data_IF_064892247877
#
_entry.id   IF_064892247877
#
_cell.length_a   1.000
_cell.length_b   1.000
_cell.length_c   1.000
_cell.angle_alpha   90.00
_cell.angle_beta   90.00
_cell.angle_gamma   90.00
#
_symmetry.space_group_name_H-M   'P 1'
#
loop_
_entity.id
_entity.type
_entity.pdbx_description
1 polymer ?
#
# COMPACT_ATOMS: atom_id res chain seq x y z
N UNK A 1 27.26 -12.49 28.94
CA UNK A 1 25.57 -12.62 29.17
C UNK A 1 25.80 -11.67 30.17
N UNK A 2 25.15 -10.74 30.13
CA UNK A 2 25.51 -9.37 31.54
C UNK A 2 24.27 -9.08 32.49
N UNK A 3 23.11 -9.79 32.22
CA UNK A 3 21.90 -8.64 32.59
C UNK A 3 21.66 -9.73 33.91
N UNK A 4 22.15 -11.06 34.06
CA UNK A 4 21.75 -11.93 35.47
C UNK A 4 23.31 -12.08 36.04
N UNK A 5 23.05 -12.95 36.86
CA UNK A 5 24.21 -13.15 37.88
C UNK A 5 23.70 -13.94 38.43
N UNK A 6 24.62 -14.81 40.01
CA UNK A 6 24.10 -15.61 41.06
C UNK A 6 23.23 -15.05 41.95
N UNK A 7 22.49 -15.13 42.40
CA UNK A 7 20.81 -14.66 42.85
C UNK A 7 21.68 -14.86 44.83
N UNK A 8 22.75 -15.77 44.92
CA UNK A 8 23.11 -15.83 46.27
C UNK A 8 24.37 -15.32 46.59
N UNK A 9 25.13 -15.34 45.66
CA UNK A 9 26.88 -14.76 45.40
C UNK A 9 26.55 -13.48 44.79
N UNK A 10 26.02 -13.23 44.26
CA UNK A 10 26.15 -11.86 42.99
C UNK A 10 27.13 -11.93 42.13
N UNK A 11 27.67 -13.37 42.21
CA UNK A 11 28.99 -13.31 40.96
C UNK A 11 28.33 -13.24 39.40
N UNK A 12 28.96 -12.82 38.48
CA UNK A 12 28.62 -13.08 37.11
C UNK A 12 29.65 -13.62 36.06
N UNK A 13 30.73 -13.73 36.87
CA UNK A 13 32.04 -14.63 36.15
C UNK A 13 31.76 -15.97 36.30
N UNK A 14 31.06 -16.86 36.76
CA UNK A 14 30.38 -17.84 36.81
C UNK A 14 30.50 -18.73 35.05
N UNK A 15 31.49 -19.78 35.29
CA UNK A 15 31.30 -20.51 34.16
C UNK A 15 29.91 -21.33 33.70
N UNK A 16 29.03 -21.54 34.46
CA UNK A 16 27.67 -22.13 34.26
C UNK A 16 26.72 -21.92 35.33
N UNK A 17 25.73 -21.24 34.62
CA UNK A 17 24.36 -21.06 35.83
C UNK A 17 23.09 -21.78 35.44
N UNK A 18 21.89 -21.78 36.65
CA UNK A 18 21.06 -22.66 36.13
C UNK A 18 19.80 -21.88 36.53
N UNK A 19 18.63 -22.17 35.93
CA UNK A 19 17.74 -21.29 36.36
C UNK A 19 16.50 -22.32 37.92
N UNK A 20 16.26 -22.40 38.55
CA UNK A 20 15.65 -23.17 39.22
C UNK A 20 14.28 -23.35 38.95
N UNK A 21 13.62 -23.81 39.14
CA UNK A 21 11.84 -24.19 39.11
C UNK A 21 10.78 -23.06 39.54
N UNK A 22 11.77 -22.06 40.83
CA UNK A 22 11.16 -21.19 41.69
C UNK A 22 11.77 -19.43 41.00
N UNK A 23 12.40 -19.85 40.02
CA UNK A 23 12.75 -18.74 39.37
C UNK A 23 14.21 -17.99 39.64
N UNK A 24 14.75 -18.52 40.76
CA UNK A 24 16.07 -18.19 41.10
C UNK A 24 17.14 -18.54 40.20
N UNK A 25 18.35 -17.72 39.88
CA UNK A 25 19.37 -18.05 39.22
C UNK A 25 20.61 -17.99 40.07
N UNK A 26 21.36 -19.83 39.82
CA UNK A 26 22.57 -19.85 40.85
C UNK A 26 23.59 -20.34 39.91
N UNK A 27 24.77 -20.07 40.00
CA UNK A 27 25.99 -20.66 39.50
C UNK A 27 26.36 -21.89 39.93
N UNK A 28 26.90 -22.55 39.06
CA UNK A 28 27.69 -24.18 39.85
C UNK A 28 27.68 -24.24 41.38
N UNK A 29 28.73 -23.76 41.64
CA UNK A 29 28.91 -23.40 43.15
C UNK A 29 27.97 -23.18 44.51
N UNK A 30 27.29 -22.79 43.74
CA UNK A 30 25.68 -21.88 44.94
C UNK A 30 24.46 -23.14 43.99
N UNK A 31 24.53 -23.92 43.80
CA UNK A 31 23.49 -25.19 43.71
C UNK A 31 23.89 -26.20 44.65
N UNK A 32 22.33 -26.22 45.28
CA UNK A 32 22.01 -27.01 45.92
C UNK A 32 20.53 -27.71 45.88
N UNK A 33 20.88 -28.85 46.72
CA UNK A 33 19.45 -30.11 46.72
C UNK A 33 17.88 -28.96 46.98
N UNK A 34 18.30 -28.15 47.71
CA UNK A 34 17.36 -26.93 48.19
C UNK A 34 17.52 -25.67 47.49
N UNK A 35 16.48 -25.00 47.14
CA UNK A 35 17.03 -23.56 47.04
C UNK A 35 17.74 -22.69 47.71
N UNK A 36 18.92 -22.44 47.57
CA UNK A 36 19.87 -21.28 48.29
C UNK A 36 18.96 -19.87 48.60
N UNK A 37 18.10 -19.82 48.06
CA UNK A 37 17.50 -18.06 47.75
C UNK A 37 16.12 -18.13 48.78
N UNK A 38 15.17 -19.34 48.77
CA UNK A 38 13.80 -19.00 49.27
C UNK A 38 13.82 -20.34 49.84
N UNK A 39 14.60 -21.41 50.14
CA UNK A 39 14.31 -22.72 51.08
C UNK A 39 13.71 -24.01 50.23
N UNK A 40 12.84 -23.41 48.95
CA UNK A 40 12.12 -24.72 48.09
C UNK A 40 12.55 -25.94 47.96
N UNK A 41 12.14 -26.94 47.61
CA UNK A 41 12.96 -27.81 46.89
C UNK A 41 12.52 -27.22 45.18
N UNK A 42 14.06 -27.37 44.78
CA UNK A 42 13.09 -26.99 43.23
C UNK A 42 14.39 -27.83 42.35
N UNK A 43 13.88 -28.13 41.14
CA UNK A 43 14.44 -28.36 40.39
C UNK A 43 15.68 -27.26 39.33
N UNK A 44 16.46 -28.30 39.17
CA UNK A 44 17.62 -26.72 38.06
C UNK A 44 17.26 -27.19 36.49
N UNK A 45 16.96 -25.95 35.97
CA UNK A 45 17.37 -26.33 34.51
C UNK A 45 18.75 -25.21 33.76
N UNK A 46 19.71 -25.75 33.22
CA UNK A 46 20.96 -25.45 33.23
C UNK A 46 20.65 -24.17 31.55
N UNK A 47 20.91 -23.12 32.21
CA UNK A 47 21.58 -21.99 31.04
C UNK A 47 21.98 -22.35 30.12
N UNK A 48 21.94 -22.77 28.79
CA UNK A 48 22.70 -23.00 27.82
C UNK A 48 22.48 -22.45 26.18
N UNK A 49 23.06 -22.80 25.37
CA UNK A 49 22.73 -22.72 24.11
C UNK A 49 21.40 -23.74 23.67
N UNK A 50 21.51 -24.84 24.19
CA UNK A 50 21.11 -25.91 23.74
C UNK A 50 19.73 -26.13 24.62
N UNK A 51 18.88 -25.00 25.33
CA UNK A 51 17.57 -24.51 25.68
C UNK A 51 16.78 -25.10 24.44
N UNK A 52 15.98 -25.15 24.97
CA UNK A 52 14.01 -24.46 23.69
C UNK A 52 13.90 -23.54 23.86
N UNK A 53 13.81 -23.02 22.20
CA UNK A 53 13.94 -21.69 21.86
C UNK A 53 13.22 -20.73 23.02
N UNK A 54 11.59 -21.49 22.74
CA UNK A 54 10.51 -20.83 24.07
C UNK A 54 11.13 -20.39 25.55
N UNK A 55 12.21 -21.31 25.97
CA UNK A 55 12.78 -21.05 27.25
C UNK A 55 13.84 -19.82 27.33
N UNK A 56 14.77 -19.92 26.34
CA UNK A 56 15.78 -19.64 26.17
C UNK A 56 15.65 -18.06 25.83
N UNK A 57 14.39 -17.90 25.39
CA UNK A 57 13.94 -15.66 25.12
C UNK A 57 14.27 -15.46 25.83
N UNK A 58 13.83 -15.86 27.29
CA UNK A 58 14.10 -14.86 28.84
C UNK A 58 15.82 -15.24 29.12
N UNK A 59 16.79 -14.96 28.72
CA UNK A 59 18.00 -15.21 28.43
C UNK A 59 18.55 -14.44 27.56
N UNK A 60 17.90 -13.93 26.69
CA UNK A 60 18.28 -13.16 25.15
C UNK A 60 18.72 -11.48 26.08
N UNK A 61 18.98 -11.61 24.94
CA UNK A 61 19.50 -9.39 24.86
C UNK A 61 18.34 -8.79 25.11
N UNK A 62 17.64 -8.37 25.74
CA UNK A 62 16.12 -7.50 24.86
C UNK A 62 16.60 -6.29 23.69
N UNK A 63 17.28 -5.95 23.60
CA UNK A 63 17.84 -4.86 22.59
C UNK A 63 17.73 -5.52 21.58
N UNK A 64 18.67 -6.69 21.39
CA UNK A 64 19.25 -7.62 20.14
C UNK A 64 17.88 -8.46 19.80
N UNK A 65 16.35 -8.39 20.34
CA UNK A 65 15.43 -9.26 20.46
C UNK A 65 14.38 -7.97 19.64
N UNK A 66 14.51 -6.73 20.06
CA UNK A 66 13.45 -5.53 19.32
C UNK A 66 14.65 -5.19 18.54
N UNK A 67 15.90 -5.37 18.03
CA UNK A 67 16.20 -5.27 16.74
C UNK A 67 15.92 -5.69 15.52
N UNK A 68 15.91 -7.34 16.16
CA UNK A 68 15.74 -8.14 15.00
C UNK A 68 14.21 -8.40 14.46
N UNK A 69 13.03 -8.10 15.49
CA UNK A 69 12.05 -7.72 15.41
C UNK A 69 11.79 -6.63 14.29
N UNK A 70 12.51 -5.25 14.85
CA UNK A 70 12.27 -4.00 14.11
C UNK A 70 12.71 -4.24 12.78
N UNK A 71 13.50 -4.90 12.69
CA UNK A 71 14.30 -5.42 11.43
C UNK A 71 13.23 -5.74 9.85
N UNK A 72 12.52 -7.08 10.73
CA UNK A 72 11.34 -7.45 9.89
C UNK A 72 10.53 -6.62 9.65
N UNK A 73 9.90 -5.66 10.33
CA UNK A 73 8.69 -4.88 10.25
C UNK A 73 9.44 -3.89 9.51
N UNK A 74 10.61 -3.54 9.62
CA UNK A 74 10.83 -2.23 8.57
C UNK A 74 10.87 -3.27 6.93
N UNK A 75 11.24 -4.24 6.65
CA UNK A 75 11.04 -4.92 5.76
C UNK A 75 9.84 -4.55 5.09
N UNK A 76 8.73 -5.30 5.91
CA UNK A 76 7.14 -5.61 5.31
C UNK A 76 6.77 -3.67 5.00
N UNK A 77 7.07 -2.63 5.98
CA UNK A 77 7.06 -1.49 5.50
C UNK A 77 7.37 -1.07 4.07
N UNK A 78 8.33 -1.58 3.73
CA UNK A 78 9.26 -1.01 2.67
C UNK A 78 8.27 -1.78 1.70
N UNK A 79 7.86 -3.14 1.74
CA UNK A 79 7.02 -3.72 0.30
C UNK A 79 5.91 -3.21 0.34
N UNK A 80 5.21 -2.81 1.46
CA UNK A 80 4.01 -2.22 1.43
C UNK A 80 3.89 -1.06 0.91
N UNK A 81 5.18 -0.18 0.79
CA UNK A 81 4.92 1.23 0.56
C UNK A 81 5.25 0.99 -1.14
N UNK A 82 6.27 0.09 -1.63
CA UNK A 82 6.82 0.10 -3.01
C UNK A 82 5.42 -0.87 -3.59
N UNK A 83 4.38 -1.24 -3.15
CA UNK A 83 2.95 -1.57 -3.87
C UNK A 83 2.52 -0.42 -3.66
N UNK A 84 2.59 0.64 -2.73
CA UNK A 84 1.51 2.18 -3.12
C UNK A 84 1.92 2.80 -4.24
N UNK A 85 3.33 2.89 -4.11
CA UNK A 85 3.85 3.80 -5.40
C UNK A 85 3.38 3.07 -6.64
N UNK A 86 3.58 1.87 -6.80
CA UNK A 86 2.96 1.38 -8.03
C UNK A 86 1.54 2.01 -8.57
N UNK A 87 0.64 2.40 -7.29
CA UNK A 87 -0.54 2.05 -7.94
C UNK A 87 -0.75 4.27 -7.63
N UNK A 88 0.19 4.60 -7.03
CA UNK A 88 0.47 6.26 -7.70
C UNK A 88 0.48 6.55 -8.46
N UNK A 89 1.57 5.71 -9.36
CA UNK A 89 2.42 6.09 -10.63
C UNK A 89 1.24 5.68 -11.87
N UNK A 90 0.68 4.42 -11.57
CA UNK A 90 -0.65 4.29 -12.24
C UNK A 90 -1.68 5.41 -12.55
N UNK A 91 -1.96 6.06 -11.42
CA UNK A 91 -3.23 6.79 -11.20
C UNK A 91 -2.67 8.27 -12.10
N UNK A 92 -1.27 9.08 -11.40
CA UNK A 92 -0.20 9.98 -12.30
C UNK A 92 -0.32 9.98 -13.49
N UNK A 93 -0.20 8.99 -14.13
CA UNK A 93 0.49 8.39 -15.75
C UNK A 93 -1.26 8.74 -16.50
N UNK A 94 -2.41 8.35 -15.92
CA UNK A 94 -4.13 7.92 -16.44
C UNK A 94 -4.13 9.67 -15.72
N UNK A 95 -3.80 10.36 -14.99
CA UNK A 95 -4.11 11.34 -15.37
C UNK A 95 -4.19 12.39 -15.86
N UNK A 96 -2.43 12.34 -16.11
CA UNK A 96 -1.54 13.37 -17.38
C UNK A 96 -2.36 12.58 -19.12
N UNK A 97 -2.43 11.38 -18.91
CA UNK A 97 -3.13 11.37 -20.65
C UNK A 97 -4.19 12.06 -20.22
N UNK A 98 -5.22 11.82 -19.59
CA UNK A 98 -6.93 12.34 -19.52
C UNK A 98 -6.23 13.94 -19.81
N UNK A 99 -5.21 14.82 -19.41
CA UNK A 99 -5.09 16.15 -19.24
C UNK A 99 -4.64 16.63 -20.59
N UNK A 100 -3.72 15.58 -21.42
CA UNK A 100 -3.26 15.53 -22.67
C UNK A 100 -4.77 15.14 -23.66
N UNK A 101 -5.41 14.26 -23.52
CA UNK A 101 -7.00 14.36 -24.29
C UNK A 101 -7.58 15.34 -24.11
N UNK A 102 -7.87 16.20 -23.00
CA UNK A 102 -8.67 17.37 -22.81
C UNK A 102 -8.29 18.47 -23.77
N UNK A 103 -6.80 18.74 -24.03
CA UNK A 103 -6.21 20.23 -24.56
C UNK A 103 -6.76 19.49 -25.96
N UNK A 104 -6.48 18.09 -25.94
CA UNK A 104 -6.73 18.00 -27.95
C UNK A 104 -8.38 18.13 -28.40
N UNK A 105 -9.18 18.02 -27.48
CA UNK A 105 -10.52 17.91 -28.00
C UNK A 105 -10.75 19.62 -27.89
N UNK A 106 -10.42 19.92 -26.74
CA UNK A 106 -10.49 21.91 -26.08
C UNK A 106 -10.17 22.44 -27.68
N UNK A 107 -8.62 22.13 -28.43
CA UNK A 107 -7.98 22.75 -29.40
C UNK A 107 -9.45 22.37 -30.73
N UNK A 108 -9.37 21.38 -31.13
CA UNK A 108 -10.57 20.61 -31.54
C UNK A 108 -11.83 21.31 -31.66
N UNK A 109 -12.54 21.56 -31.03
CA UNK A 109 -13.83 21.64 -30.59
C UNK A 109 -13.51 23.61 -30.69
N UNK A 110 -12.48 24.23 -30.90
CA UNK A 110 -11.84 26.01 -31.31
C UNK A 110 -11.78 25.67 -32.69
N UNK A 111 -10.81 24.76 -32.94
CA UNK A 111 -10.93 24.69 -34.61
C UNK A 111 -12.40 24.79 -35.41
N UNK A 112 -13.21 23.24 -35.01
CA UNK A 112 -14.28 23.20 -35.46
C UNK A 112 -15.40 25.02 -35.59
N UNK A 113 -15.30 25.19 -34.22
CA UNK A 113 -15.92 26.58 -34.10
C UNK A 113 -15.43 27.80 -35.13
N UNK A 114 -14.46 27.58 -35.35
CA UNK A 114 -13.67 28.90 -36.59
C UNK A 114 -14.17 28.26 -37.97
N UNK A 115 -14.26 26.66 -38.60
CA UNK A 115 -14.49 26.62 -39.82
C UNK A 115 -15.44 26.28 -39.50
N UNK A 116 -17.26 26.71 -38.53
CA UNK A 116 -18.04 26.46 -38.58
C UNK A 116 -18.46 28.10 -39.72
N UNK A 117 -17.85 28.66 -38.97
CA UNK A 117 -18.19 30.47 -39.15
C UNK A 117 -17.25 30.64 -40.10
N UNK A 118 -16.47 30.46 -41.11
CA UNK A 118 -15.78 30.54 -42.39
C UNK A 118 -16.88 29.94 -43.12
N UNK A 119 -17.23 28.36 -43.09
CA UNK A 119 -18.17 27.89 -43.74
C UNK A 119 -19.50 28.52 -43.53
N UNK A 120 -19.80 29.02 -42.71
CA UNK A 120 -21.33 29.93 -42.74
C UNK A 120 -20.79 31.71 -43.52
N UNK A 121 -20.06 32.29 -43.19
CA UNK A 121 -19.69 32.97 -44.20
C UNK A 121 -19.66 33.31 -45.89
N UNK A 122 -19.07 31.68 -46.33
CA UNK A 122 -18.95 31.30 -47.22
C UNK A 122 -20.28 31.22 -47.91
N UNK A 123 -21.16 30.83 -47.19
CA UNK A 123 -22.21 29.80 -47.62
C UNK A 123 -23.40 31.75 -47.87
N UNK A 124 -23.23 32.07 -47.24
CA UNK A 124 -24.26 33.68 -47.68
C UNK A 124 -24.34 34.14 -49.00
N UNK A 125 -23.07 33.97 -50.24
CA UNK A 125 -23.23 34.63 -50.92
C UNK A 125 -23.72 33.87 -52.16
N UNK A 126 -24.02 31.96 -51.62
CA UNK A 126 -24.51 31.11 -52.30
C UNK A 126 -25.73 31.34 -52.20
N UNK A 127 -26.39 31.45 -51.39
CA UNK A 127 -27.51 31.58 -50.74
C UNK A 127 -28.58 32.95 -51.62
N UNK A 128 -27.99 34.23 -51.78
CA UNK A 128 -28.35 35.12 -52.33
C UNK A 128 -28.40 34.64 -54.16
N UNK A 129 -27.13 34.51 -55.07
CA UNK A 129 -27.84 33.28 -55.92
C UNK A 129 -28.82 32.60 -56.12
N UNK A 130 -29.64 31.93 -55.43
CA UNK A 130 -30.57 31.40 -55.58
C UNK A 130 -31.94 32.48 -56.00
N UNK A 131 -31.88 32.61 -56.98
CA UNK A 131 -33.62 33.03 -57.69
C UNK A 131 -34.10 31.89 -57.44
N UNK A 132 -35.61 31.98 -57.06
CA UNK A 132 -36.62 30.84 -57.09
C UNK A 132 -36.90 30.94 -58.37
N UNK A 133 -36.47 29.73 -59.70
CA UNK A 133 -36.65 29.37 -60.71
C UNK A 133 -37.75 27.95 -60.33
N UNK A 134 -39.41 28.76 -60.35
CA UNK A 134 -40.64 28.05 -60.12
C UNK A 134 -40.18 26.49 -60.82
N UNK A 135 -39.95 25.89 -60.61
CA UNK A 135 -40.52 24.10 -61.27
C UNK A 135 -40.85 23.09 -60.15
N UNK A 136 -41.89 23.16 -60.13
CA UNK A 136 -42.77 22.39 -59.34
C UNK A 136 -42.90 20.88 -59.95
N UNK A 137 -41.76 19.90 -59.14
CA UNK A 137 -41.51 18.41 -58.83
C UNK A 137 -41.91 18.11 -57.57
N UNK A 138 -42.73 16.87 -57.37
CA UNK A 138 -43.52 16.40 -56.67
C UNK A 138 -42.65 16.16 -55.61
N UNK A 139 -43.18 15.76 -53.92
CA UNK A 139 -42.65 15.32 -52.82
C UNK A 139 -42.60 13.62 -53.04
N UNK A 140 -41.17 13.39 -53.03
CA UNK A 140 -41.52 11.84 -52.31
C UNK A 140 -40.30 11.87 -50.93
N UNK A 141 -41.43 11.46 -50.15
CA UNK A 141 -40.84 11.54 -48.62
C UNK A 141 -39.72 10.37 -48.18
N UNK A 142 -38.68 10.53 -48.02
CA UNK A 142 -37.40 9.54 -47.25
C UNK A 142 -37.77 9.94 -45.60
N UNK A 143 -37.71 9.04 -44.51
CA UNK A 143 -37.76 9.70 -42.99
C UNK A 143 -36.23 10.09 -42.77
N UNK A 144 -36.35 10.62 -41.92
CA UNK A 144 -34.97 11.19 -41.12
C UNK A 144 -34.25 10.65 -40.08
N UNK A 145 -33.04 9.86 -40.42
CA UNK A 145 -31.99 9.28 -39.52
C UNK A 145 -31.31 9.58 -39.11
N UNK A 146 -31.46 10.98 -38.29
CA UNK A 146 -30.39 11.52 -37.73
C UNK A 146 -31.31 11.80 -36.38
N UNK A 147 -31.36 11.23 -35.67
CA UNK A 147 -32.12 11.80 -34.01
C UNK A 147 -30.99 11.40 -33.08
N UNK A 148 -29.62 12.03 -33.08
CA UNK A 148 -28.86 11.71 -32.12
C UNK A 148 -29.53 11.82 -30.21
N UNK A 149 -29.64 10.67 -30.05
CA UNK A 149 -29.89 10.77 -28.93
C UNK A 149 -28.63 10.88 -28.00
N UNK A 150 -28.73 11.75 -26.90
CA UNK A 150 -27.64 12.11 -26.45
C UNK A 150 -28.19 11.27 -25.07
N UNK A 151 -26.53 10.28 -24.51
CA UNK A 151 -27.06 8.82 -23.74
C UNK A 151 -26.71 9.69 -22.51
N UNK A 152 -27.81 9.96 -21.85
CA UNK A 152 -27.27 10.17 -20.21
C UNK A 152 -26.72 9.20 -19.85
N UNK A 153 -25.54 10.00 -18.50
CA UNK A 153 -24.83 9.17 -17.23
C UNK A 153 -24.47 7.92 -17.39
N UNK A 154 -23.33 7.76 -17.30
CA UNK A 154 -22.46 6.50 -17.19
C UNK A 154 -22.65 6.77 -15.31
N UNK A 155 -23.13 5.57 -14.71
CA UNK A 155 -22.95 5.43 -13.51
C UNK A 155 -21.31 5.05 -12.63
N UNK A 156 -20.95 5.82 -12.60
CA UNK A 156 -19.40 6.06 -11.82
C UNK A 156 -19.55 4.50 -10.33
N UNK A 157 -19.72 3.30 -11.23
CA UNK A 157 -19.23 2.47 -10.01
C UNK A 157 -18.01 2.37 -9.47
N UNK A 158 -17.52 2.66 -8.08
CA UNK A 158 -16.23 2.46 -7.69
C UNK A 158 -16.25 0.94 -7.33
N UNK A 159 -15.02 0.11 -7.31
CA UNK A 159 -14.81 -0.44 -7.06
C UNK A 159 -14.15 -0.83 -5.60
N UNK A 160 -15.49 -1.58 -5.19
CA UNK A 160 -15.21 -2.07 -3.80
C UNK A 160 -13.58 -3.19 -3.67
N UNK A 161 -13.06 -3.51 -2.57
CA UNK A 161 -12.16 -3.93 -2.11
C UNK A 161 -10.28 -4.00 -3.36
#
# INVERSE_FOLDING_TARGET
MDWFHCNQCFTKSASKFAVSSCGHICCEVCIKSQCSICGASCSYLAITDEMKPQEKVFFKDPVKLIQSELGHVSQIAVFQQTQMEGVTAHFKRKSAELERRLKEVTEQAYQLSELRRETAELKKPLSQRRTPTSFSTPTTQTPNVFQLQFMAGLPVQSPRH
#
